data_IF_229592614977
#
_entry.id   IF_229592614977
#
_cell.length_a   1.000
_cell.length_b   1.000
_cell.length_c   1.000
_cell.angle_alpha   90.00
_cell.angle_beta   90.00
_cell.angle_gamma   90.00
#
_symmetry.space_group_name_H-M   'P 1'
#
loop_
_entity.id
_entity.type
_entity.pdbx_description
1 polymer ?
#
# COMPACT_ATOMS: atom_id res chain seq x y z
N UNK A 1 -29.84 -0.53 -30.81
CA UNK A 1 -28.71 -0.94 -28.95
C UNK A 1 -29.83 -1.82 -28.11
N UNK A 2 -29.97 -2.72 -27.55
CA UNK A 2 -30.51 -3.16 -26.99
C UNK A 2 -30.51 -2.97 -25.34
N UNK A 3 -30.98 -2.91 -24.95
CA UNK A 3 -30.87 -2.41 -23.38
C UNK A 3 -30.80 -2.99 -22.69
N UNK A 4 -29.82 -4.18 -22.17
CA UNK A 4 -29.51 -5.21 -21.48
C UNK A 4 -30.22 -5.37 -20.35
N UNK A 5 -31.07 -6.63 -20.31
CA UNK A 5 -32.44 -6.39 -19.16
C UNK A 5 -32.06 -6.78 -17.99
N UNK A 6 -32.21 -6.15 -16.88
CA UNK A 6 -31.76 -5.79 -15.30
C UNK A 6 -31.43 -7.51 -15.02
N UNK A 7 -30.56 -7.75 -14.31
CA UNK A 7 -29.93 -8.67 -13.69
C UNK A 7 -30.27 -8.89 -12.08
N UNK A 8 -31.33 -10.23 -11.92
CA UNK A 8 -31.58 -10.17 -10.22
C UNK A 8 -30.30 -10.74 -9.35
N UNK A 9 -30.15 -10.51 -8.06
CA UNK A 9 -29.24 -10.44 -7.14
C UNK A 9 -28.69 -12.35 -7.28
N UNK A 10 -30.22 -13.01 -7.90
CA UNK A 10 -29.52 -14.41 -7.18
C UNK A 10 -28.80 -14.77 -8.52
N UNK A 11 -29.30 -14.71 -9.78
CA UNK A 11 -28.87 -14.88 -10.95
C UNK A 11 -27.31 -14.12 -11.31
N UNK A 12 -27.04 -13.46 -11.15
CA UNK A 12 -25.56 -12.22 -10.58
C UNK A 12 -24.84 -13.28 -9.51
N UNK A 13 -25.07 -13.93 -8.51
CA UNK A 13 -23.97 -14.33 -8.04
C UNK A 13 -24.29 -15.60 -8.21
N UNK A 14 -24.93 -16.38 -8.53
CA UNK A 14 -24.77 -17.79 -9.30
C UNK A 14 -23.44 -17.53 -10.56
N UNK A 15 -24.16 -16.74 -11.61
CA UNK A 15 -23.56 -16.33 -12.87
C UNK A 15 -21.91 -16.61 -12.11
N UNK A 16 -22.05 -15.56 -11.29
CA UNK A 16 -19.93 -14.76 -10.74
C UNK A 16 -19.60 -16.40 -9.82
N UNK A 17 -20.04 -16.92 -8.97
CA UNK A 17 -19.59 -18.12 -8.37
C UNK A 17 -19.46 -19.37 -9.42
N UNK A 18 -20.33 -19.45 -10.44
CA UNK A 18 -19.98 -20.71 -11.20
C UNK A 18 -18.69 -20.57 -12.31
N UNK A 19 -18.61 -18.81 -12.03
CA UNK A 19 -17.01 -18.46 -13.20
C UNK A 19 -16.25 -19.07 -12.46
N UNK A 20 -16.56 -18.39 -11.04
CA UNK A 20 -15.15 -18.83 -10.20
C UNK A 20 -14.97 -20.23 -9.38
N UNK A 21 -15.89 -20.95 -9.62
CA UNK A 21 -15.71 -22.10 -9.33
C UNK A 21 -14.62 -23.02 -10.74
N UNK A 22 -14.39 -22.55 -11.66
CA UNK A 22 -13.92 -22.70 -12.96
C UNK A 22 -12.42 -22.23 -13.60
N UNK A 23 -12.59 -20.88 -12.74
CA UNK A 23 -11.40 -19.66 -13.29
C UNK A 23 -10.99 -18.77 -12.01
N UNK A 24 -11.71 -19.42 -10.79
CA UNK A 24 -11.32 -18.11 -9.90
C UNK A 24 -9.97 -19.21 -9.34
N UNK A 25 -8.76 -17.80 -8.39
CA UNK A 25 -7.70 -18.34 -7.84
C UNK A 25 -8.25 -18.88 -7.02
N UNK A 26 -7.30 -20.45 -6.44
CA UNK A 26 -7.89 -20.55 -5.20
C UNK A 26 -6.66 -21.53 -4.69
N UNK A 27 -5.27 -21.07 -5.13
CA UNK A 27 -4.18 -21.14 -4.85
C UNK A 27 -3.28 -20.23 -4.15
N UNK A 28 -4.12 -18.78 -3.44
CA UNK A 28 -3.46 -17.60 -2.98
C UNK A 28 -3.14 -18.36 -1.64
N UNK A 29 -1.82 -17.61 -1.23
CA UNK A 29 -1.31 -18.22 0.40
C UNK A 29 -1.81 -17.40 1.14
N UNK A 30 -3.08 -16.71 1.26
CA UNK A 30 -4.00 -16.17 2.19
C UNK A 30 -5.60 -16.51 2.17
N UNK A 31 -5.68 -17.96 1.06
CA UNK A 31 -6.82 -18.51 1.26
C UNK A 31 -6.69 -19.75 2.02
N UNK A 32 -5.55 -20.50 2.55
CA UNK A 32 -5.55 -21.57 2.89
C UNK A 32 -4.72 -21.70 4.37
N UNK A 33 -5.53 -21.59 6.00
CA UNK A 33 -6.76 -21.54 5.83
C UNK A 33 -7.00 -20.15 6.25
N UNK A 34 -8.35 -19.73 5.72
CA UNK A 34 -8.99 -18.30 5.86
C UNK A 34 -9.22 -17.72 7.08
N UNK A 35 -8.01 -17.42 7.96
CA UNK A 35 -8.18 -16.63 9.28
C UNK A 35 -8.28 -15.67 9.35
N UNK A 36 -9.19 -14.86 10.30
CA UNK A 36 -8.95 -13.47 10.44
C UNK A 36 -8.03 -12.61 10.33
N UNK A 37 -7.12 -12.97 10.52
CA UNK A 37 -5.52 -12.53 10.94
C UNK A 37 -4.73 -12.92 9.43
N UNK A 38 -4.91 -13.77 8.97
CA UNK A 38 -4.11 -13.67 7.43
C UNK A 38 -5.13 -12.94 6.28
N UNK A 39 -6.52 -13.36 6.50
CA UNK A 39 -6.88 -12.46 5.54
C UNK A 39 -6.93 -10.78 5.98
N UNK A 40 -6.69 -10.37 7.23
CA UNK A 40 -6.32 -9.12 7.16
C UNK A 40 -4.80 -8.85 6.22
N UNK A 41 -4.00 -9.73 7.02
CA UNK A 41 -2.23 -9.02 6.48
C UNK A 41 -2.05 -8.89 5.29
N UNK A 42 -3.16 -10.07 4.20
CA UNK A 42 -3.13 -9.97 2.92
C UNK A 42 -4.00 -8.73 2.19
N UNK A 43 -5.35 -8.31 2.79
CA UNK A 43 -6.36 -7.42 2.50
C UNK A 43 -5.42 -6.02 2.64
N UNK A 44 -4.66 -5.88 3.42
CA UNK A 44 -3.84 -4.22 3.94
C UNK A 44 -2.60 -4.40 2.73
N UNK A 45 -1.81 -5.75 2.49
CA UNK A 45 -1.20 -5.54 1.65
C UNK A 45 -1.38 -5.66 0.05
N UNK A 46 -2.40 -5.63 -0.17
CA UNK A 46 -3.58 -5.88 -1.47
C UNK A 46 -3.69 -4.53 -1.76
N UNK A 47 -4.06 -3.51 -0.80
CA UNK A 47 -4.03 -2.25 -1.49
C UNK A 47 -3.24 -1.43 -2.04
N UNK A 48 -4.15 -1.32 -3.23
CA UNK A 48 -2.72 -0.64 -4.61
C UNK A 48 -1.52 -1.36 -5.23
N UNK A 49 -1.39 -2.62 -4.37
CA UNK A 49 -0.81 -3.48 -4.71
C UNK A 49 -1.02 -4.62 -5.73
N UNK A 50 -0.18 -5.25 -6.63
CA UNK A 50 -0.73 -6.32 -6.99
C UNK A 50 -0.33 -7.74 -6.30
N UNK A 51 -1.17 -8.74 -6.75
CA UNK A 51 -1.17 -9.89 -5.79
C UNK A 51 0.24 -10.44 -6.59
N UNK A 52 0.81 -10.66 -7.72
CA UNK A 52 1.96 -11.41 -7.88
C UNK A 52 3.18 -10.68 -7.25
N UNK A 53 3.32 -9.03 -6.61
CA UNK A 53 3.76 -8.32 -5.38
C UNK A 53 4.06 -8.88 -4.10
N UNK A 54 2.37 -9.07 -4.25
CA UNK A 54 2.28 -9.09 -2.58
C UNK A 54 2.68 -11.26 -2.18
N UNK A 55 2.21 -11.76 -2.96
CA UNK A 55 2.80 -13.32 -2.27
C UNK A 55 3.70 -13.61 -1.89
N UNK A 56 5.42 -12.50 -2.01
CA UNK A 56 6.71 -13.31 -1.55
C UNK A 56 6.75 -12.32 -0.32
N UNK A 57 6.02 -11.12 0.05
CA UNK A 57 5.82 -10.23 0.90
C UNK A 57 5.51 -11.17 2.08
N UNK A 58 3.94 -11.32 1.54
CA UNK A 58 2.80 -12.30 2.75
C UNK A 58 3.45 -13.32 3.36
N UNK A 59 4.40 -14.22 2.53
CA UNK A 59 4.82 -14.97 2.98
C UNK A 59 5.96 -15.05 3.83
N UNK A 60 6.93 -13.98 3.68
CA UNK A 60 7.92 -13.87 4.27
C UNK A 60 7.66 -13.04 5.80
N UNK A 61 6.54 -12.52 5.42
CA UNK A 61 5.67 -11.53 6.48
C UNK A 61 5.05 -12.92 8.06
N UNK A 62 4.30 -13.58 7.68
CA UNK A 62 3.78 -14.90 8.24
C UNK A 62 4.81 -15.70 8.73
N UNK A 63 5.92 -15.68 8.36
CA UNK A 63 7.03 -16.42 8.85
C UNK A 63 7.51 -16.26 9.40
N UNK A 64 7.70 -14.76 9.74
CA UNK A 64 8.03 -14.00 10.86
C UNK A 64 7.35 -13.58 12.37
N UNK A 65 6.17 -12.94 11.65
CA UNK A 65 4.62 -12.75 12.33
C UNK A 65 3.82 -14.05 12.32
N UNK A 66 3.97 -15.08 12.86
CA UNK A 66 2.46 -16.38 12.15
C UNK A 66 1.06 -15.69 12.95
N UNK A 67 1.27 -15.03 13.62
CA UNK A 67 -0.15 -14.49 14.87
C UNK A 67 -0.12 -12.99 15.18
N UNK A 68 -1.11 -13.06 15.44
CA UNK A 68 -1.42 -11.19 15.96
C UNK A 68 -0.47 -10.83 17.59
N UNK A 69 -0.28 -11.58 17.86
CA UNK A 69 0.67 -11.27 19.43
C UNK A 69 1.95 -11.27 19.22
N UNK A 70 2.50 -12.04 18.04
CA UNK A 70 3.98 -12.19 17.55
C UNK A 70 4.32 -10.48 16.77
N UNK A 71 2.70 -9.92 16.13
CA UNK A 71 3.08 -8.97 15.36
C UNK A 71 3.34 -7.42 16.56
N UNK A 72 2.31 -7.99 16.63
CA UNK A 72 1.73 -6.49 18.32
C UNK A 72 3.14 -6.28 19.25
N UNK A 73 3.78 -7.74 19.41
CA UNK A 73 4.85 -6.95 20.41
C UNK A 73 6.26 -7.11 19.18
N UNK A 74 6.22 -6.82 18.40
CA UNK A 74 7.42 -6.75 17.36
C UNK A 74 7.60 -5.23 17.57
N UNK A 75 8.99 -5.09 17.36
CA UNK A 75 9.68 -3.27 17.32
C UNK A 75 9.05 -2.94 16.11
N UNK A 76 8.48 -1.42 16.17
CA UNK A 76 8.05 -0.99 14.70
C UNK A 76 9.18 -1.16 13.45
N UNK A 77 10.32 -1.27 13.87
CA UNK A 77 11.41 -0.71 12.55
C UNK A 77 11.32 -2.28 12.04
N UNK A 78 11.65 -3.60 12.59
CA UNK A 78 11.46 -4.85 12.19
C UNK A 78 9.89 -4.80 11.22
N UNK A 79 8.72 -4.33 11.44
CA UNK A 79 7.52 -4.57 10.75
C UNK A 79 7.97 -3.66 9.44
N UNK A 80 8.28 -2.52 9.66
CA UNK A 80 9.14 -1.79 8.48
C UNK A 80 10.42 -2.02 7.53
N UNK A 81 10.51 -2.98 8.24
CA UNK A 81 11.81 -3.50 7.50
C UNK A 81 10.95 -4.51 6.07
N UNK A 82 10.49 -5.26 6.96
CA UNK A 82 9.49 -6.58 6.44
C UNK A 82 8.60 -5.72 5.10
N UNK A 83 8.19 -4.78 5.06
CA UNK A 83 7.44 -4.24 4.22
C UNK A 83 8.20 -3.31 3.55
N UNK A 84 8.96 -3.13 3.39
CA UNK A 84 9.81 -2.15 2.87
C UNK A 84 9.91 -2.62 1.28
N UNK A 85 9.20 -1.90 0.11
CA UNK A 85 9.49 -2.44 -0.90
C UNK A 85 7.95 -2.13 -1.48
N UNK A 86 6.84 -2.36 -0.48
CA UNK A 86 5.24 -2.56 -1.02
C UNK A 86 4.45 -1.32 -0.63
N UNK A 87 5.87 -0.09 -0.22
CA UNK A 87 5.37 1.53 -0.48
C UNK A 87 3.82 1.32 0.64
N UNK A 88 3.19 2.54 0.22
CA UNK A 88 2.13 3.09 1.40
C UNK A 88 2.53 3.11 2.87
N UNK A 89 3.67 3.05 3.33
CA UNK A 89 3.90 3.03 5.11
C UNK A 89 3.45 3.11 6.20
N UNK A 90 2.45 3.62 5.80
CA UNK A 90 1.02 3.95 6.90
C UNK A 90 0.21 3.11 7.15
N UNK A 91 0.23 1.90 5.87
CA UNK A 91 -0.55 0.90 5.83
C UNK A 91 0.14 0.28 7.27
N UNK A 92 1.47 -0.17 7.05
CA UNK A 92 2.04 -0.87 7.77
C UNK A 92 2.18 -0.57 9.55
N UNK A 93 1.81 0.67 9.22
CA UNK A 93 2.16 1.78 10.44
C UNK A 93 0.76 1.37 11.48
N UNK A 94 -0.32 1.29 11.07
CA UNK A 94 -1.69 1.24 10.96
C UNK A 94 -2.06 0.03 11.16
N UNK A 95 -1.47 -1.04 10.44
CA UNK A 95 -1.58 -2.35 10.59
C UNK A 95 -0.99 -2.95 12.08
N UNK A 96 0.19 -2.31 12.72
CA UNK A 96 1.10 -2.73 13.60
C UNK A 96 0.07 -2.33 15.03
N UNK A 97 -0.14 -0.65 14.33
CA UNK A 97 -0.65 -0.23 15.78
C UNK A 97 -2.23 -0.94 15.89
N UNK A 98 -2.89 -1.49 14.90
CA UNK A 98 -4.06 -2.43 14.99
C UNK A 98 -4.07 -3.80 15.57
N UNK A 99 -3.01 -4.30 15.48
CA UNK A 99 -2.39 -5.59 15.84
C UNK A 99 -2.38 -5.41 17.55
N UNK A 100 -1.45 -4.37 18.05
CA UNK A 100 -1.60 -3.74 19.26
C UNK A 100 -2.91 -3.64 19.73
N UNK A 101 -3.53 -3.00 19.67
CA UNK A 101 -5.10 -2.80 19.85
C UNK A 101 -5.84 -3.98 19.87
N UNK A 102 -5.71 -4.99 18.93
CA UNK A 102 -6.84 -6.22 19.23
C UNK A 102 -6.03 -6.87 20.13
N UNK A 103 -4.89 -7.69 20.43
CA UNK A 103 -4.22 -7.57 21.65
C UNK A 103 -4.45 -7.14 23.05
N UNK A 104 -4.75 -5.81 23.01
CA UNK A 104 -5.06 -5.04 24.18
C UNK A 104 -6.61 -4.93 24.43
N UNK A 105 -7.21 -4.54 23.55
CA UNK A 105 -8.71 -4.72 23.97
C UNK A 105 -9.41 -5.46 23.07
N UNK A 106 -9.29 -6.38 22.85
CA UNK A 106 -10.34 -7.83 22.11
C UNK A 106 -9.97 -8.77 22.07
N UNK A 107 -8.58 -9.29 23.06
CA UNK A 107 -8.09 -10.37 23.25
C UNK A 107 -7.15 -11.32 22.34
N UNK A 108 -6.80 -10.63 21.12
CA UNK A 108 -6.42 -10.84 20.44
C UNK A 108 -7.23 -11.11 18.96
N UNK A 109 -8.42 -10.93 18.80
CA UNK A 109 -9.43 -11.65 18.52
C UNK A 109 -10.27 -10.38 17.17
N UNK A 110 -10.51 -10.50 16.27
CA UNK A 110 -10.90 -9.55 15.93
C UNK A 110 -12.45 -9.18 16.13
N UNK A 111 -13.68 -8.01 16.37
CA UNK A 111 -14.79 -7.71 16.44
C UNK A 111 -15.81 -8.75 15.60
N UNK A 112 -16.95 -8.98 15.26
CA UNK A 112 -18.11 -9.49 15.04
C UNK A 112 -18.74 -8.94 13.77
N UNK A 113 -19.02 -7.49 14.08
CA UNK A 113 -19.33 -6.29 12.77
C UNK A 113 -18.64 -5.52 12.23
N UNK A 114 -19.51 -5.61 11.23
CA UNK A 114 -18.26 -4.36 10.18
C UNK A 114 -18.29 -3.05 10.70
N UNK A 115 -19.06 -2.71 11.32
CA UNK A 115 -18.91 -1.24 12.43
C UNK A 115 -17.78 -1.39 13.31
N UNK A 116 -17.66 -2.34 13.95
CA UNK A 116 -16.55 -2.39 15.79
C UNK A 116 -15.12 -2.63 14.37
N UNK A 117 -15.06 -3.70 13.21
CA UNK A 117 -14.14 -3.60 13.02
C UNK A 117 -13.86 -3.00 11.49
N UNK A 118 -14.10 -1.67 11.53
CA UNK A 118 -13.67 -0.41 10.90
C UNK A 118 -13.28 0.66 11.77
N UNK A 119 -13.31 0.61 13.10
CA UNK A 119 -13.19 1.60 13.58
C UNK A 119 -11.95 1.13 13.97
N UNK A 120 -11.06 -0.12 13.55
CA UNK A 120 -9.91 -0.30 13.97
C UNK A 120 -8.98 0.35 13.21
N UNK A 121 -7.46 0.60 13.94
CA UNK A 121 -6.90 1.94 13.00
C UNK A 121 -6.51 0.86 11.09
N UNK A 122 -6.32 1.67 10.31
CA UNK A 122 -6.50 1.13 8.84
C UNK A 122 -7.13 0.64 8.39
N UNK A 123 -8.23 0.06 8.87
CA UNK A 123 -9.09 -0.73 8.43
C UNK A 123 -10.62 0.21 7.91
N UNK A 124 -10.74 -0.24 6.97
CA UNK A 124 -12.36 0.78 5.97
C UNK A 124 -13.41 -0.06 6.03
N UNK A 125 -14.75 0.40 5.63
CA UNK A 125 -15.89 -0.48 5.42
C UNK A 125 -15.61 -1.52 4.48
N UNK A 126 -14.74 -1.84 3.69
CA UNK A 126 -14.55 -2.37 3.04
C UNK A 126 -13.70 -4.05 2.85
N UNK A 127 -12.28 -3.28 3.89
CA UNK A 127 -11.36 -4.05 4.24
C UNK A 127 -12.58 -5.16 5.45
N UNK A 128 -12.53 -4.25 6.25
CA UNK A 128 -13.81 -5.07 7.03
C UNK A 128 -15.07 -6.17 7.29
N UNK A 129 -15.40 -5.40 5.65
CA UNK A 129 -16.35 -6.59 4.96
C UNK A 129 -15.54 -7.46 4.47
N UNK A 130 -14.37 -7.17 3.82
CA UNK A 130 -13.40 -8.60 3.39
C UNK A 130 -13.15 -9.44 4.71
N UNK A 131 -12.89 -8.84 5.37
CA UNK A 131 -12.08 -9.57 6.85
C UNK A 131 -12.74 -10.80 7.25
N UNK A 132 -14.25 -10.29 7.72
CA UNK A 132 -15.07 -11.03 7.94
C UNK A 132 -16.08 -11.65 7.21
N UNK A 133 -16.66 -11.71 6.02
CA UNK A 133 -16.97 -12.75 5.01
C UNK A 133 -16.22 -13.50 4.49
N UNK A 134 -14.71 -13.34 4.41
CA UNK A 134 -14.03 -14.35 4.08
C UNK A 134 -13.39 -15.57 5.33
N UNK A 135 -13.71 -14.89 6.73
CA UNK A 135 -12.73 -15.42 7.55
C UNK A 135 -13.73 -16.14 8.56
N UNK A 136 -15.15 -15.35 8.35
CA UNK A 136 -16.32 -15.82 9.93
C UNK A 136 -17.72 -15.85 9.08
N UNK A 137 -17.65 -16.04 7.35
CA UNK A 137 -18.82 -16.74 6.89
C UNK A 137 -19.92 -15.06 7.17
N UNK A 138 -19.74 -14.06 7.73
CA UNK A 138 -20.42 -12.67 8.03
C UNK A 138 -20.75 -12.13 6.38
N UNK A 139 -22.16 -11.88 6.17
CA UNK A 139 -23.06 -11.56 5.15
C UNK A 139 -22.55 -10.10 5.18
N UNK A 140 -21.55 -9.53 4.27
CA UNK A 140 -20.93 -8.22 4.57
C UNK A 140 -20.65 -7.67 2.72
N UNK A 141 -20.72 -6.58 2.41
CA UNK A 141 -20.14 -6.50 1.05
C UNK A 141 -18.90 -5.20 1.08
N UNK A 142 -18.12 -6.04 -0.15
CA UNK A 142 -17.01 -5.51 -0.37
C UNK A 142 -17.03 -4.05 -1.54
N UNK A 143 -16.33 -3.16 -1.90
CA UNK A 143 -16.65 -2.07 -2.97
C UNK A 143 -15.00 -1.39 -2.78
N UNK A 144 -13.81 -2.45 -3.48
CA UNK A 144 -12.84 -2.49 -3.80
C UNK A 144 -12.66 -1.74 -5.31
N UNK A 145 -11.58 -1.14 -5.86
CA UNK A 145 -11.23 -0.62 -7.08
C UNK A 145 -11.67 -2.21 -7.61
N UNK A 146 -11.43 -2.96 -7.86
CA UNK A 146 -11.97 -4.07 -9.05
C UNK A 146 -13.62 -4.35 -8.69
N UNK A 147 -14.43 -4.43 -7.38
CA UNK A 147 -15.66 -4.32 -7.41
C UNK A 147 -16.34 -2.54 -7.79
N UNK A 148 -15.50 -1.80 -7.78
CA UNK A 148 -16.23 -0.36 -8.31
C UNK A 148 -16.01 -0.40 -9.63
N UNK A 149 -15.42 -1.15 -10.44
CA UNK A 149 -15.13 -0.85 -11.66
C UNK A 149 -16.10 -2.02 -12.22
N UNK A 150 -16.71 -2.93 -11.75
CA UNK A 150 -17.34 -4.51 -12.99
C UNK A 150 -19.01 -4.00 -12.31
N UNK A 151 -19.17 -3.32 -11.11
CA UNK A 151 -20.90 -2.59 -10.67
C UNK A 151 -20.95 -1.48 -11.62
N UNK A 152 -19.42 -0.35 -11.81
CA UNK A 152 -19.67 0.88 -12.54
C UNK A 152 -20.07 0.50 -14.02
N UNK A 153 -19.28 -0.45 -14.77
CA UNK A 153 -19.83 -1.07 -15.91
C UNK A 153 -21.37 -1.84 -16.04
N UNK A 154 -21.61 -2.68 -15.29
CA UNK A 154 -22.37 -3.70 -15.65
C UNK A 154 -23.78 -2.51 -15.26
N UNK A 155 -23.98 -1.45 -14.87
CA UNK A 155 -24.74 -0.61 -14.50
C UNK A 155 -24.71 0.47 -14.95
N UNK A 156 -23.47 0.89 -15.69
CA UNK A 156 -23.23 1.98 -16.48
C UNK A 156 -23.21 3.46 -15.83
N UNK A 157 -23.22 2.95 -13.99
CA UNK A 157 -22.51 4.09 -13.58
C UNK A 157 -21.95 4.94 -13.62
N UNK A 158 -22.49 6.37 -14.11
CA UNK A 158 -21.40 7.33 -14.57
C UNK A 158 -20.50 8.36 -13.23
N UNK A 159 -19.88 8.85 -13.53
CA UNK A 159 -18.69 10.05 -12.62
C UNK A 159 -17.39 9.12 -11.97
N UNK A 160 -17.30 10.13 -11.56
CA UNK A 160 -15.70 9.53 -10.70
C UNK A 160 -16.55 8.47 -9.17
N UNK A 161 -15.81 7.28 -8.84
CA UNK A 161 -16.34 7.14 -7.56
C UNK A 161 -15.43 7.58 -6.22
N UNK A 162 -15.07 8.78 -6.59
CA UNK A 162 -14.45 9.38 -5.25
C UNK A 162 -15.40 10.61 -4.94
N UNK A 163 -16.42 10.72 -5.72
CA UNK A 163 -17.83 11.83 -5.22
C UNK A 163 -18.24 10.50 -4.52
N UNK A 164 -19.27 11.33 -3.67
CA UNK A 164 -19.79 10.79 -2.52
C UNK A 164 -21.39 10.22 -3.14
N UNK A 165 -22.37 10.79 -4.01
CA UNK A 165 -23.29 10.11 -4.99
C UNK A 165 -22.98 8.72 -5.61
N UNK A 166 -21.59 8.89 -6.36
CA UNK A 166 -21.32 8.00 -7.11
C UNK A 166 -21.06 6.31 -6.12
N UNK A 167 -20.11 7.26 -4.65
CA UNK A 167 -19.38 5.94 -3.92
C UNK A 167 -21.14 5.42 -3.82
N UNK A 168 -22.04 5.98 -2.95
CA UNK A 168 -23.36 5.68 -2.50
C UNK A 168 -23.86 5.02 -3.55
N UNK A 169 -24.00 4.92 -4.69
CA UNK A 169 -24.68 4.14 -5.66
C UNK A 169 -24.12 2.75 -5.76
N UNK A 170 -22.85 2.87 -5.43
CA UNK A 170 -21.70 1.43 -5.82
C UNK A 170 -22.00 0.63 -4.83
N UNK A 171 -21.94 1.59 -3.30
CA UNK A 171 -22.15 0.20 -2.27
C UNK A 171 -23.86 -0.22 -2.44
N UNK A 172 -24.78 0.65 -2.83
CA UNK A 172 -26.15 0.15 -2.86
C UNK A 172 -26.28 -0.91 -3.62
N UNK A 173 -25.23 -1.03 -4.93
CA UNK A 173 -24.89 -1.84 -6.00
C UNK A 173 -24.52 -3.12 -4.94
N UNK A 174 -23.44 -3.25 -4.37
CA UNK A 174 -22.52 -3.98 -3.91
C UNK A 174 -23.17 -4.58 -2.91
N UNK A 175 -24.59 -3.96 -2.15
CA UNK A 175 -24.90 -4.41 -0.71
C UNK A 175 -26.40 -5.72 -1.39
N UNK A 176 -26.81 -4.68 -2.67
CA UNK A 176 -27.69 -5.58 -3.35
C UNK A 176 -27.60 -6.63 -4.09
N UNK A 177 -25.96 -6.93 -4.63
CA UNK A 177 -25.76 -8.23 -5.14
C UNK A 177 -24.87 -9.25 -4.33
N UNK A 178 -24.37 -8.74 -3.00
CA UNK A 178 -23.82 -10.28 -1.79
C UNK A 178 -24.96 -10.90 -1.71
N UNK A 179 -24.53 -12.23 -2.14
CA UNK A 179 -26.06 -13.41 -1.44
C UNK A 179 -25.79 -13.33 -0.04
N UNK A 180 -26.68 -14.41 0.36
CA UNK A 180 -26.80 -14.97 1.55
C UNK A 180 -25.54 -15.68 2.25
N UNK A 181 -24.96 -17.24 0.89
CA UNK A 181 -24.40 -17.95 0.97
C UNK A 181 -23.00 -17.97 0.18
N UNK A 182 -22.21 -18.84 0.78
CA UNK A 182 -20.94 -19.01 -0.60
C UNK A 182 -20.06 -17.74 -0.30
N UNK A 183 -20.37 -16.65 0.92
CA UNK A 183 -19.41 -15.04 1.20
C UNK A 183 -18.15 -15.20 1.02
N UNK A 184 -17.40 -16.35 1.65
CA UNK A 184 -16.40 -16.00 1.32
C UNK A 184 -15.46 -16.05 -0.36
N UNK A 185 -16.44 -16.91 -0.94
CA UNK A 185 -15.84 -17.50 -2.50
C UNK A 185 -16.35 -15.73 -3.12
N UNK A 186 -17.56 -15.67 -3.04
CA UNK A 186 -18.40 -14.54 -3.80
C UNK A 186 -17.20 -13.39 -3.50
N UNK A 187 -16.97 -13.19 -2.31
CA UNK A 187 -16.00 -11.71 -2.18
C UNK A 187 -14.91 -11.76 -3.17
N UNK A 188 -14.07 -13.09 -2.94
CA UNK A 188 -12.98 -13.34 -3.60
C UNK A 188 -13.28 -13.37 -4.90
N UNK A 189 -14.43 -14.02 -5.83
CA UNK A 189 -15.21 -14.07 -7.19
C UNK A 189 -15.32 -12.64 -8.09
N UNK A 190 -15.60 -11.87 -6.85
CA UNK A 190 -15.87 -10.42 -7.59
C UNK A 190 -14.80 -9.25 -7.69
N UNK A 191 -13.76 -9.66 -6.51
CA UNK A 191 -12.12 -9.41 -6.90
C UNK A 191 -11.37 -9.85 -7.63
N UNK A 192 -11.32 -11.17 -8.25
CA UNK A 192 -10.82 -11.87 -9.57
C UNK A 192 -11.59 -11.32 -10.65
N UNK A 193 -12.49 -11.44 -10.69
CA UNK A 193 -13.32 -11.23 -11.76
C UNK A 193 -12.99 -9.84 -12.42
N UNK A 194 -13.05 -8.71 -11.43
CA UNK A 194 -12.11 -7.05 -12.02
C UNK A 194 -10.85 -7.78 -12.10
N UNK A 195 -9.70 -8.36 -11.59
CA UNK A 195 -8.41 -8.64 -11.43
C UNK A 195 -8.16 -8.91 -12.81
N UNK A 196 -8.81 -9.99 -13.53
CA UNK A 196 -8.40 -10.61 -14.44
C UNK A 196 -9.14 -10.06 -15.49
N UNK A 197 -10.82 -10.93 -15.64
CA UNK A 197 -11.79 -10.28 -16.89
C UNK A 197 -11.86 -9.09 -17.23
N UNK A 198 -12.74 -8.17 -16.46
CA UNK A 198 -12.93 -6.75 -16.15
C UNK A 198 -12.17 -5.78 -16.01
N UNK A 199 -10.73 -6.08 -16.60
CA UNK A 199 -9.66 -5.29 -16.38
C UNK A 199 -9.64 -3.60 -16.90
N UNK A 200 -9.14 -2.87 -16.04
CA UNK A 200 -9.06 -1.18 -16.39
C UNK A 200 -8.52 -1.07 -18.07
N UNK A 201 -7.92 -1.53 -18.09
CA UNK A 201 -7.48 -1.19 -20.07
C UNK A 201 -8.63 -2.38 -20.95
N UNK A 202 -7.87 -3.25 -21.45
CA UNK A 202 -9.13 -3.59 -22.61
C UNK A 202 -9.73 -5.19 -21.50
N UNK A 203 -10.64 -4.69 -21.28
CA UNK A 203 -11.61 -5.89 -20.65
C UNK A 203 -12.06 -7.38 -21.08
N UNK A 204 -11.77 -8.97 -20.99
CA UNK A 204 -12.24 -9.38 -21.54
C UNK A 204 -13.56 -9.96 -21.60
N UNK A 205 -14.46 -9.09 -22.31
CA UNK A 205 -16.39 -8.84 -22.40
C UNK A 205 -16.37 -10.60 -22.56
N UNK A 206 -16.08 -11.08 -23.75
CA UNK A 206 -15.89 -12.32 -24.13
C UNK A 206 -16.20 -13.48 -23.17
N UNK A 207 -15.03 -13.42 -21.46
CA UNK A 207 -14.66 -14.36 -20.98
C UNK A 207 -15.72 -14.00 -19.25
N UNK A 208 -16.19 -13.07 -19.62
CA UNK A 208 -17.08 -12.04 -18.90
C UNK A 208 -18.61 -12.94 -18.22
N UNK A 209 -19.09 -13.80 -17.54
CA UNK A 209 -20.11 -13.93 -17.04
C UNK A 209 -21.32 -13.46 -17.10
N UNK A 210 -21.26 -11.93 -16.58
CA UNK A 210 -21.87 -10.77 -16.63
C UNK A 210 -21.92 -9.88 -17.74
N UNK A 211 -21.71 -10.50 -18.76
CA UNK A 211 -21.06 -9.82 -20.15
C UNK A 211 -23.39 -9.72 -20.99
N UNK A 212 -24.03 -10.64 -20.80
CA UNK A 212 -25.49 -10.34 -21.33
C UNK A 212 -26.22 -9.16 -20.79
N UNK A 213 -26.26 -8.97 -19.22
CA UNK A 213 -26.42 -8.30 -18.73
C UNK A 213 -25.87 -6.56 -18.96
N UNK A 214 -24.82 -6.36 -18.91
CA UNK A 214 -23.46 -5.13 -19.03
C UNK A 214 -23.56 -4.23 -19.45
N UNK A 215 -24.18 -2.90 -19.16
CA UNK A 215 -25.01 -1.97 -19.98
C UNK A 215 -23.79 -1.76 -20.53
N UNK A 216 -22.20 -1.14 -19.85
CA UNK A 216 -21.48 -0.67 -21.02
C UNK A 216 -20.83 -1.44 -22.22
N UNK A 217 -20.97 -2.54 -21.79
CA UNK A 217 -20.61 -3.44 -22.93
C UNK A 217 -21.64 -3.24 -23.75
N UNK A 218 -22.99 -3.76 -24.10
CA UNK A 218 -24.15 -3.57 -24.63
C UNK A 218 -23.92 -1.97 -25.54
N UNK A 219 -23.67 -1.17 -24.60
CA UNK A 219 -23.03 0.14 -25.24
C UNK A 219 -21.95 0.83 -26.08
N UNK A 220 -21.03 -0.06 -26.00
CA UNK A 220 -19.84 -0.45 -26.67
C UNK A 220 -18.90 0.58 -26.02
N UNK A 221 -18.80 0.80 -24.41
CA UNK A 221 -18.50 1.85 -23.45
C UNK A 221 -17.82 1.69 -22.54
N UNK A 222 -16.97 -0.11 -22.51
CA UNK A 222 -16.74 -0.02 -20.98
C UNK A 222 -15.58 0.58 -20.42
N UNK A 223 -15.08 1.11 -21.37
CA UNK A 223 -13.56 2.30 -20.78
C UNK A 223 -14.01 3.63 -19.96
N UNK A 224 -15.32 3.83 -20.20
CA UNK A 224 -16.21 5.23 -19.56
C UNK A 224 -16.40 5.09 -17.99
N UNK A 225 -16.56 3.85 -17.83
CA UNK A 225 -16.72 3.44 -16.52
C UNK A 225 -15.45 2.44 -15.80
N UNK A 226 -15.66 2.96 -14.27
CA UNK A 226 -15.89 4.29 -13.74
C UNK A 226 -15.13 5.52 -14.10
N UNK A 227 -15.52 6.63 -14.07
CA UNK A 227 -15.35 7.25 -14.82
C UNK A 227 -14.04 8.46 -13.77
N UNK A 228 -13.22 9.46 -14.72
CA UNK A 228 -11.50 9.18 -14.28
C UNK A 228 -11.81 10.20 -13.43
N UNK A 229 -11.20 10.01 -12.14
CA UNK A 229 -10.52 11.27 -11.24
C UNK A 229 -10.29 12.41 -12.18
N UNK A 230 -10.56 13.82 -11.57
CA UNK A 230 -10.63 14.45 -12.14
C UNK A 230 -8.83 15.26 -11.68
N UNK A 231 -8.33 15.55 -12.95
CA UNK A 231 -6.53 15.65 -13.26
C UNK A 231 -6.38 16.60 -12.66
N UNK A 232 -5.06 16.98 -11.48
CA UNK A 232 -4.85 18.05 -10.72
C UNK A 232 -3.44 18.20 -11.13
N UNK A 233 -2.92 19.26 -11.66
CA UNK A 233 -1.62 19.67 -11.60
C UNK A 233 -0.78 19.23 -10.51
N UNK A 234 0.26 17.91 -10.54
CA UNK A 234 0.80 17.55 -8.81
C UNK A 234 1.83 18.70 -8.74
N UNK A 235 1.70 19.37 -7.62
CA UNK A 235 3.26 20.33 -7.04
C UNK A 235 4.25 19.36 -7.14
N UNK A 236 4.80 20.61 -7.02
CA UNK A 236 6.64 20.12 -7.06
C UNK A 236 7.11 20.73 -5.87
N UNK A 237 7.74 19.89 -5.07
CA UNK A 237 8.53 20.17 -3.59
C UNK A 237 9.69 19.99 -4.39
N UNK A 238 10.59 20.55 -3.61
CA UNK A 238 12.50 19.94 -3.83
C UNK A 238 12.70 19.69 -2.33
N UNK A 239 14.12 18.97 -2.22
CA UNK A 239 14.93 18.64 -0.62
C UNK A 239 15.96 18.57 -1.19
N UNK A 240 17.22 19.05 -0.33
CA UNK A 240 18.61 18.46 -0.12
C UNK A 240 18.83 17.21 0.80
N UNK A 241 19.05 16.29 0.39
CA UNK A 241 19.45 15.43 1.18
C UNK A 241 20.72 15.23 1.89
N UNK A 242 21.26 15.22 2.70
CA UNK A 242 22.38 15.26 3.34
C UNK A 242 23.10 13.77 3.74
N UNK A 243 24.07 12.96 2.53
CA UNK A 243 24.48 11.84 3.33
C UNK A 243 26.12 12.55 3.89
N UNK A 244 25.89 12.34 5.17
CA UNK A 244 27.28 12.18 6.06
C UNK A 244 27.63 11.69 6.50
N UNK A 245 28.68 11.27 5.95
CA UNK A 245 29.78 9.85 6.19
C UNK A 245 30.82 10.26 6.90
N UNK A 246 31.40 9.47 8.05
CA UNK A 246 32.37 9.21 8.62
C UNK A 246 33.81 8.61 8.13
N UNK A 247 35.00 8.74 8.97
CA UNK A 247 35.94 8.21 8.54
C UNK A 247 36.03 6.79 8.02
N UNK A 248 34.93 5.95 8.75
CA UNK A 248 34.83 4.71 8.71
C UNK A 248 34.15 4.31 7.38
N UNK A 249 33.63 5.11 6.39
CA UNK A 249 32.62 5.05 5.46
C UNK A 249 31.15 4.90 5.90
N UNK A 250 30.70 5.04 7.42
CA UNK A 250 29.48 4.48 7.55
C UNK A 250 28.57 6.00 7.04
N UNK A 251 27.12 6.26 7.40
CA UNK A 251 26.88 6.96 6.92
C UNK A 251 25.70 7.06 7.62
N UNK A 252 25.01 8.52 8.59
CA UNK A 252 23.83 9.03 8.77
C UNK A 252 22.45 8.84 8.98
N UNK A 253 21.83 8.25 9.24
CA UNK A 253 20.34 8.03 8.91
C UNK A 253 19.59 8.42 10.40
N UNK A 254 18.43 9.17 9.97
CA UNK A 254 17.78 9.75 11.15
C UNK A 254 16.22 9.10 10.70
N UNK A 255 15.77 8.83 12.24
CA UNK A 255 13.99 8.66 12.06
C UNK A 255 13.45 9.37 11.64
N UNK A 256 12.54 9.43 10.93
CA UNK A 256 11.30 10.62 10.28
C UNK A 256 10.49 10.62 11.65
N UNK A 257 9.41 11.59 11.99
CA UNK A 257 8.28 12.04 12.50
C UNK A 257 7.02 10.89 12.26
N UNK A 258 6.27 10.17 12.79
CA UNK A 258 5.49 9.41 12.88
C UNK A 258 4.28 9.99 11.22
N UNK A 259 4.03 11.26 11.39
CA UNK A 259 3.49 11.91 10.54
C UNK A 259 4.53 12.81 9.38
N UNK A 260 3.73 13.04 8.18
CA UNK A 260 4.39 13.30 7.09
C UNK A 260 4.64 12.59 5.89
N UNK A 261 5.73 12.64 5.45
CA UNK A 261 6.09 12.32 4.10
C UNK A 261 6.99 10.92 4.84
N UNK A 262 6.94 9.81 4.83
CA UNK A 262 8.18 8.51 4.87
C UNK A 262 8.01 8.48 6.77
N UNK A 263 6.58 8.74 7.45
CA UNK A 263 6.90 8.65 8.54
C UNK A 263 7.23 7.38 8.84
N UNK A 264 7.92 7.62 10.40
CA UNK A 264 8.51 6.34 11.15
C UNK A 264 9.82 5.31 10.25
N UNK A 265 9.61 5.90 9.38
CA UNK A 265 11.05 5.18 8.34
C UNK A 265 12.21 6.04 8.56
N UNK A 266 13.83 5.46 8.58
CA UNK A 266 14.89 6.03 8.01
C UNK A 266 15.28 7.37 7.29
N UNK A 267 15.65 7.94 7.13
CA UNK A 267 15.93 9.04 6.16
C UNK A 267 17.71 9.57 6.05
N UNK A 268 18.29 9.90 5.60
CA UNK A 268 18.79 10.99 5.49
C UNK A 268 18.71 12.09 6.28
N UNK A 269 19.23 13.13 6.95
CA UNK A 269 19.29 14.40 7.13
C UNK A 269 18.68 15.18 5.58
N UNK A 270 17.60 15.90 6.18
CA UNK A 270 17.20 16.97 4.81
C UNK A 270 16.83 18.35 5.44
N UNK A 271 17.24 18.96 4.05
CA UNK A 271 17.13 20.98 4.04
C UNK A 271 16.42 21.39 2.95
N UNK A 272 15.84 21.98 3.21
CA UNK A 272 15.05 22.90 2.13
C UNK A 272 15.91 24.43 1.33
N UNK A 273 16.92 24.57 2.21
CA UNK A 273 17.78 25.28 1.68
C UNK A 273 19.37 25.10 1.83
N UNK A 274 19.90 25.53 1.21
CA UNK A 274 21.78 25.12 0.81
C UNK A 274 23.01 25.94 1.78
N UNK A 275 21.89 26.68 2.45
CA UNK A 275 22.41 28.06 3.48
C UNK A 275 22.22 26.98 4.97
N UNK A 276 21.56 26.47 5.39
CA UNK A 276 21.27 25.48 6.51
C UNK A 276 22.01 24.03 6.61
N UNK A 277 23.10 23.72 6.39
CA UNK A 277 23.98 22.37 6.02
C UNK A 277 24.44 22.76 6.84
N UNK A 278 25.11 23.84 7.63
CA UNK A 278 26.26 23.86 8.50
C UNK A 278 25.64 23.93 9.91
N UNK A 279 23.90 24.31 10.13
CA UNK A 279 23.49 24.48 11.05
C UNK A 279 22.83 23.22 10.79
N UNK A 280 22.22 22.18 10.30
CA UNK A 280 21.84 20.40 10.07
C UNK A 280 23.33 20.11 10.93
N UNK A 281 24.55 19.96 10.66
CA UNK A 281 25.59 18.86 11.04
C UNK A 281 25.92 20.01 13.07
N UNK A 282 25.47 21.14 13.34
CA UNK A 282 25.81 21.71 14.42
C UNK A 282 24.94 20.99 15.07
N UNK A 283 23.47 20.40 14.60
CA UNK A 283 22.47 19.64 15.55
C UNK A 283 22.89 18.32 16.01
N UNK A 284 23.71 17.93 14.83
CA UNK A 284 24.04 16.73 14.95
C UNK A 284 25.57 16.72 16.07
N UNK A 285 25.95 17.20 16.30
CA UNK A 285 27.40 17.55 16.91
C UNK A 285 28.03 16.94 16.07
N UNK A 286 28.07 17.59 14.46
CA UNK A 286 28.84 17.40 13.53
C UNK A 286 29.74 18.06 12.88
N UNK A 287 30.98 18.46 12.22
CA UNK A 287 31.29 19.58 11.44
C UNK A 287 32.13 18.70 10.29
N UNK A 288 31.92 19.54 9.22
CA UNK A 288 32.23 19.76 7.78
C UNK A 288 33.81 19.29 7.59
N UNK A 289 34.19 17.97 6.98
CA UNK A 289 35.77 17.96 6.12
C UNK A 289 35.67 18.41 4.76
N UNK A 290 36.23 19.27 4.48
CA UNK A 290 36.31 19.52 2.90
C UNK A 290 34.98 20.18 2.43
N UNK A 291 34.82 20.08 1.08
CA UNK A 291 33.63 20.84 0.46
C UNK A 291 32.72 19.79 0.23
N UNK A 292 31.18 19.95 0.46
CA UNK A 292 30.18 18.98 0.19
C UNK A 292 30.63 18.61 -1.32
N UNK A 293 30.16 17.20 -1.72
CA UNK A 293 29.89 17.08 -3.05
C UNK A 293 28.62 16.48 -3.42
N UNK A 294 28.55 17.45 -4.72
CA UNK A 294 26.82 16.86 -5.33
C UNK A 294 27.23 15.57 -5.92
N UNK A 295 25.47 15.02 -5.27
CA UNK A 295 25.36 13.87 -6.39
C UNK A 295 23.98 14.01 -7.30
N UNK A 296 24.15 13.19 -8.52
CA UNK A 296 22.97 13.09 -9.39
C UNK A 296 21.54 13.15 -8.94
N UNK A 297 21.10 14.43 -9.49
CA UNK A 297 19.86 14.82 -8.89
C UNK A 297 18.73 13.70 -9.37
N UNK A 298 17.11 13.58 -8.51
CA UNK A 298 16.40 12.79 -9.14
C UNK A 298 15.03 13.19 -8.43
N UNK A 299 14.11 12.73 -9.10
CA UNK A 299 12.72 13.29 -9.18
C UNK A 299 11.99 11.29 -8.48
N UNK A 300 11.03 12.14 -7.40
CA UNK A 300 10.47 10.72 -6.35
C UNK A 300 9.01 11.22 -6.66
N UNK A 301 8.32 10.64 -7.51
CA UNK A 301 6.64 10.80 -7.37
C UNK A 301 5.95 10.05 -6.57
N UNK A 302 5.21 11.09 -5.89
CA UNK A 302 4.00 10.40 -5.20
C UNK A 302 2.85 10.45 -5.69
N UNK A 303 1.30 10.13 -5.34
CA UNK A 303 0.60 10.31 -5.85
C UNK A 303 -0.02 11.54 -5.85
N UNK A 304 0.31 12.26 -4.76
CA UNK A 304 -0.48 13.47 -4.98
C UNK A 304 0.45 14.94 -4.80
N UNK A 305 2.33 14.25 -5.23
CA UNK A 305 2.87 15.60 -5.18
C UNK A 305 4.21 14.81 -6.25
N UNK A 306 5.19 15.57 -6.82
CA UNK A 306 6.50 15.33 -6.88
C UNK A 306 7.27 15.64 -5.96
N UNK A 307 8.88 15.28 -5.55
CA UNK A 307 9.70 15.57 -4.80
C UNK A 307 11.21 15.48 -5.80
N UNK A 308 11.68 16.50 -6.08
CA UNK A 308 12.98 16.61 -6.28
C UNK A 308 14.05 16.55 -5.68
N UNK A 309 14.72 15.37 -6.02
CA UNK A 309 15.69 15.23 -4.54
C UNK A 309 17.03 15.79 -5.02
N UNK A 310 17.98 16.24 -4.69
CA UNK A 310 19.40 16.79 -4.65
C UNK A 310 20.63 16.06 -3.41
N UNK A 311 20.44 15.04 -3.75
CA UNK A 311 21.60 14.41 -2.57
C UNK A 311 22.71 15.32 -2.54
N UNK A 312 23.77 15.99 -1.46
CA UNK A 312 24.96 15.97 -0.81
C UNK A 312 25.85 15.08 -0.07
N UNK A 313 26.37 14.68 -0.41
CA UNK A 313 27.62 13.46 0.03
C UNK A 313 28.63 14.89 1.43
N UNK A 314 28.91 14.57 2.00
CA UNK A 314 29.62 15.15 3.25
C UNK A 314 30.52 14.72 4.05
N UNK A 315 31.89 14.53 4.08
CA UNK A 315 32.73 13.74 4.91
C UNK A 315 32.76 14.69 6.08
N UNK A 316 32.49 13.93 7.38
CA UNK A 316 32.25 14.29 8.63
C UNK A 316 33.12 14.13 9.68
N UNK A 317 32.78 14.99 10.16
CA UNK A 317 33.77 14.13 12.08
C UNK A 317 32.56 14.66 13.20
N UNK A 318 32.59 13.81 14.45
CA UNK A 318 31.74 13.85 14.97
C UNK A 318 32.70 15.17 16.47
N UNK A 319 32.14 16.14 16.69
CA UNK A 319 32.48 16.97 17.35
C UNK A 319 31.94 16.94 18.67
N UNK A 320 31.26 16.25 19.19
CA UNK A 320 30.51 16.29 20.59
C UNK A 320 29.74 14.84 20.31
N UNK A 321 28.46 15.12 21.92
CA UNK A 321 27.25 13.93 21.70
C UNK A 321 26.45 15.08 21.16
N UNK A 322 25.84 14.75 19.98
CA UNK A 322 23.98 15.03 19.99
C UNK A 322 23.03 14.78 20.52
N UNK A 323 21.98 15.51 20.39
CA UNK A 323 20.88 15.04 21.36
C UNK A 323 20.27 14.33 20.47
N UNK A 324 20.39 13.37 19.59
CA UNK A 324 19.22 12.85 18.61
C UNK A 324 18.95 11.64 18.35
N UNK A 325 17.72 11.35 17.34
CA UNK A 325 17.90 9.20 17.71
C UNK A 325 18.53 9.11 16.05
N UNK A 326 19.32 8.89 15.68
CA UNK A 326 20.54 9.41 14.55
C UNK A 326 20.98 8.06 14.87
N UNK A 327 21.42 7.27 13.96
CA UNK A 327 22.62 5.94 13.91
C UNK A 327 23.72 6.56 12.74
N UNK A 328 24.72 6.31 12.78
CA UNK A 328 25.73 5.73 12.10
C UNK A 328 25.47 4.04 11.17
N UNK A 329 25.13 4.03 10.14
CA UNK A 329 24.87 2.85 9.39
C UNK A 329 26.02 1.94 8.14
N UNK A 330 26.47 1.22 8.21
CA UNK A 330 26.93 0.70 7.20
C UNK A 330 26.10 0.59 5.80
N UNK A 331 26.26 1.20 4.44
CA UNK A 331 25.68 1.77 3.30
C UNK A 331 25.27 0.25 3.03
N UNK A 332 26.47 -1.01 3.04
CA UNK A 332 26.30 -2.22 2.13
C UNK A 332 25.23 -2.89 3.22
N UNK A 333 25.21 -2.92 4.55
CA UNK A 333 24.21 -3.64 5.64
C UNK A 333 23.72 -2.57 6.90
N UNK A 334 22.57 -2.18 5.99
CA UNK A 334 21.96 -0.93 7.14
C UNK A 334 21.22 -1.38 8.14
N UNK A 335 20.97 -2.96 7.94
CA UNK A 335 20.53 -3.77 8.96
C UNK A 335 18.91 -3.57 9.09
N UNK A 336 18.31 -4.10 9.69
CA UNK A 336 16.64 -4.03 9.99
C UNK A 336 15.98 -2.88 9.90
N UNK A 337 16.43 -1.82 9.15
CA UNK A 337 15.86 -0.47 9.10
C UNK A 337 14.35 -0.11 8.10
N UNK A 338 13.51 0.32 8.22
CA UNK A 338 12.24 0.89 7.88
C UNK A 338 13.22 2.18 6.82
N UNK A 339 12.99 1.78 5.44
CA UNK A 339 14.03 2.48 4.85
C UNK A 339 12.87 2.62 4.25
N UNK A 340 13.07 4.47 3.84
CA UNK A 340 12.31 5.11 2.67
C UNK A 340 12.92 5.02 1.27
N UNK A 341 12.33 4.54 0.09
CA UNK A 341 12.46 4.00 -1.39
C UNK A 341 13.35 5.03 -1.92
N UNK A 342 13.50 6.52 -1.96
CA UNK A 342 15.11 7.21 -2.37
C UNK A 342 16.12 7.03 -1.72
N UNK A 343 15.86 6.44 -0.37
CA UNK A 343 17.01 6.14 0.74
C UNK A 343 18.17 4.69 0.39
N UNK A 344 17.16 3.97 0.33
CA UNK A 344 17.53 2.26 -0.40
C UNK A 344 18.19 2.65 -1.85
N UNK A 345 17.05 3.57 -2.44
CA UNK A 345 18.52 3.62 -3.75
C UNK A 345 19.69 4.77 -3.73
N UNK A 346 19.80 5.25 -2.81
CA UNK A 346 20.92 6.00 -2.63
C UNK A 346 21.97 5.37 -1.96
N UNK A 347 21.53 4.86 -0.77
CA UNK A 347 22.60 3.66 -0.09
C UNK A 347 23.14 2.35 -1.27
N UNK A 348 22.49 1.78 -2.29
CA UNK A 348 22.72 0.96 -3.02
C UNK A 348 23.83 1.76 -4.47
N UNK A 349 23.54 2.83 -3.99
CA UNK A 349 24.71 3.49 -4.77
C UNK A 349 26.17 4.30 -4.08
N UNK A 350 25.99 4.37 -2.92
CA UNK A 350 27.44 4.36 -2.10
C UNK A 350 27.69 3.46 -2.02
N UNK A 351 27.53 2.23 -2.04
CA UNK A 351 28.22 0.61 -1.75
C UNK A 351 28.61 0.01 -3.00
N UNK A 352 28.38 0.84 -4.36
CA UNK A 352 29.36 0.43 -5.31
C UNK A 352 30.77 1.64 -5.32
N UNK A 353 31.90 0.51 -5.50
CA UNK A 353 33.46 1.07 -5.33
C UNK A 353 33.49 2.24 -6.54
N UNK A 354 33.84 3.56 -6.41
CA UNK A 354 33.52 4.77 -6.72
C UNK A 354 34.83 4.55 -7.82
N UNK A 355 34.29 4.27 -8.95
CA UNK A 355 35.78 4.78 -10.46
C UNK A 355 35.92 5.61 -9.89
N UNK A 356 37.38 6.05 -9.31
CA UNK A 356 37.87 7.43 -9.58
C UNK A 356 38.45 7.97 -10.97
N UNK A 357 37.61 8.59 -11.63
CA UNK A 357 37.38 9.18 -13.17
C UNK A 357 39.08 9.70 -12.70
N UNK A 358 39.95 9.37 -12.90
CA UNK A 358 41.47 9.84 -13.28
C UNK A 358 40.95 10.00 -14.60
N UNK A 359 41.28 11.49 -14.43
CA UNK A 359 41.60 12.54 -15.44
C UNK A 359 41.06 13.52 -15.84
#
# INVERSE_FOLDING_TARGET
MRNPSPIDPVTFSDAVLAWYDQHGRQSLPWQHPRTPYQVWISEIMLQQTQVATVIPFFQRFMERFPDVHSLASAAQDEVLHLWTGLGYYARARNLHKCAQVLVNEHDGDFPHTVEEVSALPGIGRSTAGAILAQSRGVRAAILDGNVKRVLARLHAVEGWPGKKPVENRLWELAEHYTPHERLADYTQAMMDLGATVCTRGTPNCGACPLQPHCHAHGNGNPQDYPGKKPKKALPVRTTIMLILRDHEGRVWLEPRPSQGIWGGLWCFPQTEQSDDVENALKQRALRAIGTPQPLTEFRHTFSHFHLDISPREIRVEVVGTGDNNGRWVNPAAPGELGLAAPVKKLLGRLDTPRQTSML
#
